data_IF_451427831022
#
_entry.id   IF_451427831022
#
_cell.length_a   1.000
_cell.length_b   1.000
_cell.length_c   1.000
_cell.angle_alpha   90.00
_cell.angle_beta   90.00
_cell.angle_gamma   90.00
#
_symmetry.space_group_name_H-M   'P 1'
#
loop_
_entity.id
_entity.type
_entity.pdbx_description
1 polymer ?
#
# COMPACT_ATOMS: atom_id res chain seq x y z
N UNK A 1 -11.88 -31.17 9.70
CA UNK A 1 -11.29 -30.33 8.78
C UNK A 1 -11.06 -30.72 7.67
N UNK A 2 -11.09 -29.15 6.68
CA UNK A 2 -10.73 -29.50 5.24
C UNK A 2 -9.50 -29.38 4.64
N UNK A 3 -8.49 -30.16 3.90
CA UNK A 3 -7.44 -29.68 3.94
C UNK A 3 -7.22 -29.20 2.52
N UNK A 4 -6.55 -27.88 2.86
CA UNK A 4 -6.01 -27.34 1.73
C UNK A 4 -5.98 -27.56 0.69
N UNK A 5 -6.67 -27.43 -0.71
CA UNK A 5 -6.55 -28.01 -2.23
C UNK A 5 -6.23 -26.91 -3.13
N UNK A 6 -6.17 -27.24 -4.55
CA UNK A 6 -5.45 -26.00 -5.62
C UNK A 6 -7.23 -25.92 -5.76
N UNK A 7 -7.92 -26.25 -5.10
CA UNK A 7 -9.82 -26.07 -5.64
C UNK A 7 -10.43 -24.60 -4.67
N UNK A 8 -8.98 -24.44 -4.02
CA UNK A 8 -9.45 -23.55 -2.77
C UNK A 8 -9.08 -22.46 -3.40
N UNK A 9 -8.52 -21.70 -4.70
CA UNK A 9 -7.59 -20.84 -5.06
C UNK A 9 -8.68 -19.83 -5.55
N UNK A 10 -8.81 -18.84 -5.19
CA UNK A 10 -9.48 -17.51 -5.80
C UNK A 10 -9.12 -17.40 -7.34
N UNK A 11 -10.29 -16.66 -8.07
CA UNK A 11 -10.08 -16.53 -9.46
C UNK A 11 -8.91 -15.15 -9.80
N UNK A 12 -8.40 -16.08 -10.75
CA UNK A 12 -7.12 -15.04 -11.06
C UNK A 12 -7.03 -13.33 -11.56
N UNK A 13 -8.31 -13.10 -11.77
CA UNK A 13 -8.80 -11.28 -11.87
C UNK A 13 -9.09 -10.82 -10.20
N UNK A 14 -9.12 -11.83 -9.28
CA UNK A 14 -9.28 -11.27 -7.94
C UNK A 14 -8.10 -11.23 -7.10
N UNK A 15 -7.74 -12.01 -7.59
CA UNK A 15 -6.43 -12.87 -6.54
C UNK A 15 -5.25 -11.82 -6.30
N UNK A 16 -5.18 -11.36 -5.46
CA UNK A 16 -3.80 -10.23 -4.52
C UNK A 16 -4.84 -8.47 -4.44
N UNK A 17 -6.41 -8.78 -4.57
CA UNK A 17 -7.00 -7.34 -4.56
C UNK A 17 -7.38 -7.12 -3.33
N UNK A 18 -7.52 -6.40 -2.81
CA UNK A 18 -7.45 -5.92 -1.35
C UNK A 18 -9.39 -5.76 -1.51
N UNK A 19 -9.74 -5.34 0.04
CA UNK A 19 -10.96 -5.39 -0.20
C UNK A 19 -12.28 -4.20 -0.66
N UNK A 20 -11.07 -3.05 -0.83
CA UNK A 20 -11.45 -1.92 -1.54
C UNK A 20 -11.77 -1.92 -3.15
N UNK A 21 -10.87 -3.17 -3.79
CA UNK A 21 -10.70 -3.36 -4.84
C UNK A 21 -9.90 -2.46 -5.78
N UNK A 22 -8.81 -2.31 -5.10
CA UNK A 22 -7.43 -2.06 -5.93
C UNK A 22 -6.21 -2.87 -5.30
N UNK A 23 -5.27 -3.42 -6.03
CA UNK A 23 -4.17 -4.22 -5.78
C UNK A 23 -3.42 -3.64 -4.90
N UNK A 24 -2.95 -4.15 -3.72
CA UNK A 24 -1.68 -3.80 -2.63
C UNK A 24 -0.39 -3.48 -3.01
N UNK A 25 0.52 -2.49 -3.23
CA UNK A 25 1.48 -1.95 -3.60
C UNK A 25 2.39 -1.53 -1.85
N UNK A 26 3.80 -2.35 -2.73
CA UNK A 26 4.62 -2.16 -1.36
C UNK A 26 5.45 -0.97 -1.85
N UNK A 27 5.31 0.54 -1.22
CA UNK A 27 6.77 1.67 -1.11
C UNK A 27 7.88 1.72 -0.35
N UNK A 28 9.02 2.06 -1.07
CA UNK A 28 9.87 1.60 -0.20
C UNK A 28 10.52 3.50 -0.57
N UNK A 29 10.28 3.97 -1.51
CA UNK A 29 10.91 5.09 -1.93
C UNK A 29 9.91 6.11 -2.35
N UNK A 30 10.04 7.51 -2.75
CA UNK A 30 9.08 8.58 -3.47
C UNK A 30 9.09 8.38 -4.68
N UNK A 31 10.35 8.12 -5.40
CA UNK A 31 10.09 7.15 -6.70
C UNK A 31 9.26 6.21 -7.28
N UNK A 32 8.85 5.06 -6.53
CA UNK A 32 8.00 4.05 -6.14
C UNK A 32 6.41 4.96 -6.34
N UNK A 33 6.17 6.01 -5.92
CA UNK A 33 5.10 6.72 -5.57
C UNK A 33 4.70 7.78 -6.87
N UNK A 34 5.51 7.70 -7.75
CA UNK A 34 5.48 8.10 -9.47
C UNK A 34 4.85 7.04 -10.28
N UNK A 35 5.01 5.91 -10.28
CA UNK A 35 5.07 4.75 -11.71
C UNK A 35 3.77 4.50 -11.21
N UNK A 36 2.76 4.93 -9.87
CA UNK A 36 1.20 4.01 -9.84
C UNK A 36 0.40 4.75 -9.47
N UNK A 37 -0.34 5.46 -10.38
CA UNK A 37 -1.32 6.12 -10.48
C UNK A 37 -2.57 5.61 -9.84
N UNK A 38 -2.79 4.05 -10.22
CA UNK A 38 -3.87 3.27 -10.09
C UNK A 38 -3.90 2.26 -8.68
N UNK A 39 -2.92 2.03 -8.08
CA UNK A 39 -2.37 1.25 -6.91
C UNK A 39 -3.19 2.12 -5.77
N UNK A 40 -3.42 1.09 -4.61
CA UNK A 40 -3.16 1.51 -3.47
C UNK A 40 -2.15 0.77 -2.61
N UNK A 41 -1.10 1.84 -1.49
CA UNK A 41 0.04 1.62 -1.68
C UNK A 41 0.01 1.34 0.00
N UNK A 42 1.11 0.49 0.38
CA UNK A 42 1.60 0.00 1.54
C UNK A 42 2.61 1.30 1.83
N UNK A 43 3.28 1.45 2.78
CA UNK A 43 4.27 2.24 3.34
C UNK A 43 4.99 1.14 3.77
N UNK A 44 6.50 0.84 3.49
CA UNK A 44 7.63 -0.58 3.61
C UNK A 44 7.19 -0.13 5.80
N UNK A 45 7.86 -1.03 5.95
CA UNK A 45 7.98 -1.05 7.61
C UNK A 45 9.45 -0.77 8.12
N UNK A 46 10.45 -0.33 6.89
CA UNK A 46 11.71 0.14 7.12
C UNK A 46 11.89 1.29 7.00
N UNK A 47 11.23 1.94 6.31
CA UNK A 47 11.16 3.78 6.36
C UNK A 47 10.66 4.28 6.99
N UNK A 48 11.73 5.53 7.42
CA UNK A 48 12.09 6.37 8.39
C UNK A 48 10.49 6.86 8.57
N UNK A 49 10.36 7.99 9.67
CA UNK A 49 9.40 8.46 9.91
C UNK A 49 9.53 10.23 8.65
N UNK A 50 10.46 10.08 8.69
CA UNK A 50 11.04 11.80 7.87
C UNK A 50 10.67 11.60 6.25
N UNK A 51 11.23 9.95 6.04
CA UNK A 51 11.05 9.50 4.08
C UNK A 51 9.62 9.57 4.54
N UNK A 52 8.73 8.83 4.98
CA UNK A 52 7.46 8.56 5.14
C UNK A 52 6.35 9.64 5.49
N UNK A 53 7.34 11.07 5.72
CA UNK A 53 6.15 12.43 5.79
C UNK A 53 6.75 12.83 3.76
N UNK A 54 7.23 12.36 3.53
CA UNK A 54 7.89 13.01 2.01
C UNK A 54 6.83 12.25 1.39
N UNK A 55 7.01 10.60 1.40
CA UNK A 55 6.31 10.01 0.99
C UNK A 55 4.42 10.55 0.45
N UNK A 56 4.16 10.28 1.72
CA UNK A 56 2.60 10.69 1.82
C UNK A 56 2.33 12.33 1.23
N UNK A 57 3.67 13.21 1.26
CA UNK A 57 2.99 14.59 0.51
C UNK A 57 2.90 14.53 -0.77
N UNK A 58 3.44 13.60 -1.48
CA UNK A 58 3.94 12.92 -2.87
C UNK A 58 3.05 12.06 -3.00
N UNK A 59 2.44 11.56 -2.17
CA UNK A 59 0.98 10.69 -2.35
C UNK A 59 -0.31 11.66 -2.60
N UNK A 60 -0.27 12.45 -1.88
CA UNK A 60 -1.84 13.45 -1.69
C UNK A 60 -1.78 14.45 -2.89
N UNK A 61 -0.54 14.29 -3.52
CA UNK A 61 0.06 15.47 -4.90
C UNK A 61 -0.89 14.81 -5.93
N UNK A 62 -0.66 13.59 -5.93
CA UNK A 62 -0.86 12.32 -6.77
C UNK A 62 -2.63 12.02 -6.83
N UNK A 63 -3.29 12.16 -5.62
CA UNK A 63 -4.41 11.88 -5.09
C UNK A 63 -4.52 10.13 -5.11
N UNK A 64 -3.27 9.72 -4.48
CA UNK A 64 -3.27 8.03 -4.35
C UNK A 64 -3.09 7.76 -3.11
N UNK A 65 -4.53 6.89 -2.45
CA UNK A 65 -4.52 6.54 -1.21
C UNK A 65 -3.23 5.62 -0.40
N UNK A 66 -3.09 5.85 0.63
CA UNK A 66 -1.78 5.12 0.99
C UNK A 66 -2.79 4.34 2.40
N UNK A 67 -2.70 3.54 2.25
CA UNK A 67 -2.94 2.60 3.56
C UNK A 67 -2.68 2.63 5.20
N UNK A 68 -1.67 2.90 5.01
CA UNK A 68 -0.86 2.99 6.73
C UNK A 68 -0.38 4.57 7.13
N UNK A 69 -0.64 5.77 6.40
CA UNK A 69 -0.36 6.82 6.28
C UNK A 69 -0.14 7.86 7.73
N UNK A 70 -0.66 6.94 9.00
CA UNK A 70 -0.73 7.37 10.10
C UNK A 70 0.53 6.50 10.85
N UNK A 71 1.22 5.36 10.73
CA UNK A 71 2.10 4.35 11.50
C UNK A 71 3.54 5.14 11.34
N UNK A 72 4.38 5.35 12.62
CA UNK A 72 5.37 6.04 12.58
C UNK A 72 5.43 7.52 12.45
N UNK A 73 4.54 8.57 12.08
CA UNK A 73 4.10 10.27 12.41
C UNK A 73 4.35 10.07 14.22
N UNK A 74 5.19 10.62 14.34
CA UNK A 74 4.65 11.29 15.84
C UNK A 74 3.98 12.70 15.32
N UNK A 75 3.07 12.93 16.31
CA UNK A 75 1.99 13.67 15.77
C UNK A 75 2.48 14.73 17.12
N UNK A 76 3.10 15.91 17.25
CA UNK A 76 3.46 16.97 18.04
C UNK A 76 2.66 17.92 17.52
N UNK A 77 1.14 17.33 17.86
CA UNK A 77 0.09 18.76 17.49
C UNK A 77 -1.03 17.85 18.16
#
# INVERSE_FOLDING_TARGET
>A
MAMPSIGYGSNKKTRYMMPSGHKAFLVSNVKDVELLMMHNRTIAHNVSSRKRIDIIARAKQLGVKVTNAKAKVTTEV
#
